data_IF_958699533676
#
_entry.id   IF_958699533676
#
_cell.length_a   1.000
_cell.length_b   1.000
_cell.length_c   1.000
_cell.angle_alpha   90.00
_cell.angle_beta   90.00
_cell.angle_gamma   90.00
#
_symmetry.space_group_name_H-M   'P 1'
#
loop_
_entity.id
_entity.type
_entity.pdbx_description
1 polymer ?
#
# COMPACT_ATOMS: atom_id res chain seq x y z
N UNK A 1 -13.59 19.21 -14.68
CA UNK A 1 -13.55 17.88 -13.97
C UNK A 1 -12.17 17.25 -14.51
N UNK A 2 -11.62 16.15 -13.96
CA UNK A 2 -10.58 15.70 -13.74
C UNK A 2 -10.78 14.20 -14.77
N UNK A 3 -9.63 14.37 -15.91
CA UNK A 3 -9.73 13.39 -16.90
C UNK A 3 -9.21 12.35 -16.46
N UNK A 4 -9.62 11.11 -16.77
CA UNK A 4 -9.32 9.62 -16.69
C UNK A 4 -8.00 9.78 -16.86
N UNK A 5 -6.80 10.26 -17.62
CA UNK A 5 -5.47 10.20 -17.38
C UNK A 5 -5.10 11.00 -15.97
N UNK A 6 -5.56 11.96 -15.83
CA UNK A 6 -5.36 12.62 -14.03
C UNK A 6 -5.68 11.65 -13.02
N UNK A 7 -6.49 10.86 -13.21
CA UNK A 7 -7.17 9.84 -12.23
C UNK A 7 -6.26 9.23 -11.91
N UNK A 8 -5.97 8.33 -13.02
CA UNK A 8 -4.98 7.83 -13.54
C UNK A 8 -3.21 7.74 -12.56
N UNK A 9 -2.77 9.29 -13.21
CA UNK A 9 -1.66 9.61 -12.50
C UNK A 9 -1.96 10.28 -10.89
N UNK A 10 -3.22 10.50 -10.59
CA UNK A 10 -3.47 10.40 -9.01
C UNK A 10 -3.43 9.12 -8.29
N UNK A 11 -3.46 8.00 -9.00
CA UNK A 11 -3.20 6.68 -8.29
C UNK A 11 -1.81 6.82 -8.26
N UNK A 12 -0.93 6.97 -9.09
CA UNK A 12 0.97 7.15 -8.95
C UNK A 12 1.19 5.69 -9.44
N UNK A 13 0.78 5.63 -10.65
CA UNK A 13 1.68 4.66 -11.16
C UNK A 13 3.03 4.21 -10.97
N UNK A 14 3.91 5.11 -10.80
CA UNK A 14 5.30 4.72 -10.44
C UNK A 14 5.56 4.07 -9.17
N UNK A 15 4.35 4.34 -8.49
CA UNK A 15 4.55 3.37 -6.75
C UNK A 15 4.12 2.07 -6.70
N UNK A 16 2.83 1.86 -7.97
CA UNK A 16 2.89 0.28 -8.21
C UNK A 16 3.90 -0.74 -8.00
N UNK A 17 4.89 -0.45 -8.45
CA UNK A 17 6.00 -1.87 -8.62
C UNK A 17 6.09 -1.89 -6.65
N UNK A 18 6.05 -1.06 -5.78
CA UNK A 18 6.26 -1.52 -4.92
C UNK A 18 4.77 -1.71 -3.85
N UNK A 19 3.64 -2.38 -4.27
CA UNK A 19 2.89 -3.42 -4.06
C UNK A 19 3.09 -4.18 -5.00
N UNK A 20 3.39 -4.32 -5.99
CA UNK A 20 3.23 -5.96 -6.86
C UNK A 20 4.56 -6.82 -6.62
N UNK A 21 5.96 -5.54 -6.24
CA UNK A 21 7.13 -7.25 -6.17
C UNK A 21 6.92 -7.61 -4.63
N UNK A 22 6.48 -7.35 -3.17
CA UNK A 22 6.43 -8.04 -2.58
C UNK A 22 5.25 -9.25 -2.62
N UNK A 23 4.42 -9.16 -3.55
CA UNK A 23 3.37 -10.22 -3.82
C UNK A 23 4.47 -11.26 -3.99
N UNK A 24 4.95 -11.19 -5.32
CA UNK A 24 5.85 -11.40 -6.55
C UNK A 24 6.59 -12.29 -5.10
N UNK A 25 7.07 -11.80 -4.47
CA UNK A 25 8.48 -12.43 -3.54
C UNK A 25 8.13 -13.07 -2.78
N UNK A 26 6.51 -12.89 -2.14
CA UNK A 26 6.07 -13.97 -1.07
C UNK A 26 5.73 -14.99 -1.80
N UNK A 27 4.71 -14.90 -3.10
CA UNK A 27 4.52 -16.44 -3.85
C UNK A 27 5.85 -17.08 -4.09
N UNK A 28 6.91 -16.16 -4.32
CA UNK A 28 8.45 -17.35 -4.68
C UNK A 28 8.54 -17.70 -2.96
N UNK A 29 8.64 -17.06 -2.47
CA UNK A 29 8.90 -18.06 -0.96
C UNK A 29 8.04 -18.61 -0.30
N UNK A 30 6.67 -18.60 -0.77
CA UNK A 30 5.48 -19.81 -0.70
C UNK A 30 5.75 -21.37 -2.24
N UNK A 31 6.60 -20.98 -2.69
CA UNK A 31 6.79 -21.90 -3.72
C UNK A 31 7.66 -22.43 -3.43
N UNK A 32 8.73 -22.24 -2.93
CA UNK A 32 10.19 -22.57 -2.01
C UNK A 32 9.62 -23.72 -1.16
N UNK A 33 8.59 -23.46 -0.68
CA UNK A 33 8.09 -24.49 0.17
C UNK A 33 7.31 -25.42 -0.34
N UNK A 34 7.02 -25.52 -1.54
CA UNK A 34 5.99 -25.90 -2.09
C UNK A 34 4.25 -26.03 -1.99
N UNK A 35 4.19 -24.67 -1.27
CA UNK A 35 2.79 -24.21 -1.31
C UNK A 35 2.17 -23.16 -1.80
N UNK A 36 2.77 -22.71 -2.78
CA UNK A 36 1.95 -21.59 -4.49
C UNK A 36 0.63 -22.15 -4.22
N UNK A 37 0.27 -21.14 -4.13
CA UNK A 37 -1.42 -20.78 -4.82
C UNK A 37 -1.85 -20.00 -5.36
N UNK A 38 -2.26 -20.09 -6.38
CA UNK A 38 -2.11 -18.62 -7.43
C UNK A 38 -3.23 -18.00 -7.52
N UNK A 39 -4.48 -18.51 -6.68
CA UNK A 39 -5.49 -17.73 -6.51
C UNK A 39 -5.32 -16.81 -5.35
N UNK A 40 -4.50 -17.32 -4.31
CA UNK A 40 -4.11 -16.48 -2.81
C UNK A 40 -3.54 -15.72 -3.52
N UNK A 41 -2.31 -15.83 -4.62
CA UNK A 41 -1.62 -14.83 -5.21
C UNK A 41 -2.56 -13.92 -5.50
N UNK A 42 -3.37 -13.76 -6.07
CA UNK A 42 -4.29 -12.93 -7.12
C UNK A 42 -5.36 -11.95 -5.90
N UNK A 43 -5.19 -12.11 -4.97
CA UNK A 43 -6.29 -12.12 -3.91
C UNK A 43 -4.92 -10.70 -3.09
N UNK A 44 -4.06 -11.64 -2.99
CA UNK A 44 -2.90 -10.49 -1.99
C UNK A 44 -2.19 -9.21 -3.14
N UNK A 45 -2.32 -9.46 -4.12
CA UNK A 45 -2.09 -8.90 -5.29
C UNK A 45 -3.14 -7.78 -5.21
N UNK A 46 -4.72 -8.18 -5.04
CA UNK A 46 -5.85 -7.31 -5.03
C UNK A 46 -5.41 -6.20 -3.88
N UNK A 47 -5.53 -6.87 -2.78
CA UNK A 47 -4.82 -6.06 -1.29
C UNK A 47 -4.18 -5.11 -1.37
N UNK A 48 -2.78 -5.83 -2.15
CA UNK A 48 -2.00 -4.91 -2.14
C UNK A 48 -1.47 -3.24 -3.38
N UNK A 49 -2.22 -3.61 -4.56
CA UNK A 49 -2.97 -2.68 -5.12
C UNK A 49 -4.02 -1.84 -4.47
N UNK A 50 -4.80 -1.83 -3.88
CA UNK A 50 -6.21 -1.14 -3.70
C UNK A 50 -5.65 -0.92 -2.49
N UNK A 51 -4.95 -0.87 -1.38
CA UNK A 51 -4.50 -0.42 -0.41
C UNK A 51 -3.34 0.45 -0.83
N UNK A 52 -2.60 0.42 -1.72
CA UNK A 52 -1.20 1.62 -2.37
C UNK A 52 -2.29 2.51 -3.02
N UNK A 53 -2.71 2.16 -3.84
CA UNK A 53 -4.04 3.17 -4.97
C UNK A 53 -4.64 4.03 -3.52
N UNK A 54 -5.48 3.22 -2.55
CA UNK A 54 -5.83 4.03 -1.15
C UNK A 54 -5.40 4.94 -0.82
N UNK A 55 -3.87 4.74 -0.12
CA UNK A 55 -3.25 5.33 0.16
C UNK A 55 -2.86 6.64 -0.51
N UNK A 56 -2.57 6.18 -1.50
CA UNK A 56 -1.74 7.45 -2.86
C UNK A 56 -3.02 8.69 -2.65
N UNK A 57 -4.69 8.12 -3.14
CA UNK A 57 -5.62 8.61 -2.90
C UNK A 57 -5.75 9.46 -1.48
N UNK A 58 -5.21 9.23 -0.32
CA UNK A 58 -5.79 9.32 0.71
C UNK A 58 -4.47 10.35 1.04
N UNK A 59 -3.85 10.15 1.04
CA UNK A 59 -2.92 11.58 1.02
C UNK A 59 -3.08 12.77 -0.40
N UNK A 60 -3.32 12.15 -0.96
CA UNK A 60 -3.66 13.77 -2.08
C UNK A 60 -4.79 14.75 -1.38
N UNK A 61 -6.00 13.74 -1.14
CA UNK A 61 -7.10 14.35 0.11
C UNK A 61 -7.00 15.18 0.94
N UNK A 62 -5.50 14.42 1.86
CA UNK A 62 -5.16 15.05 3.02
C UNK A 62 -4.03 16.47 3.00
N UNK A 63 -3.49 15.82 2.19
CA UNK A 63 -2.55 16.98 1.78
C UNK A 63 -3.04 18.31 1.15
N UNK A 64 -4.05 17.87 -0.03
CA UNK A 64 -4.95 19.02 -0.11
C UNK A 64 -5.36 19.71 0.32
N UNK A 65 -6.26 19.48 1.34
CA UNK A 65 -6.83 19.92 2.06
C UNK A 65 -6.47 20.94 3.63
N UNK A 66 -5.32 20.08 3.70
CA UNK A 66 -3.94 20.84 4.63
C UNK A 66 -3.41 21.75 4.30
N UNK A 67 -3.65 22.51 2.66
CA UNK A 67 -2.50 23.33 2.20
C UNK A 67 -1.21 23.19 2.05
N UNK A 68 -0.78 21.67 1.99
CA UNK A 68 0.59 20.95 1.53
C UNK A 68 1.50 21.25 0.64
N UNK A 69 -0.19 21.37 -0.54
CA UNK A 69 0.47 21.24 -1.53
C UNK A 69 0.20 22.37 -2.15
N UNK A 70 -0.18 24.02 -1.78
CA UNK A 70 -0.22 24.84 -2.41
C UNK A 70 0.95 25.47 -2.90
N UNK A 71 2.46 25.23 -2.51
CA UNK A 71 3.76 25.69 -2.94
C UNK A 71 4.56 24.62 -3.12
N UNK A 72 4.18 23.15 -4.09
CA UNK A 72 4.67 22.28 -4.27
C UNK A 72 5.09 22.29 -5.69
N UNK A 73 6.87 21.69 -6.27
CA UNK A 73 7.01 21.57 -7.38
C UNK A 73 7.17 19.84 -6.85
N UNK A 74 5.99 19.51 -8.21
CA UNK A 74 6.34 17.76 -7.65
C UNK A 74 5.31 16.85 -8.76
N UNK A 75 4.73 16.01 -8.96
CA UNK A 75 4.02 14.93 -9.34
C UNK A 75 2.53 15.82 -9.04
N UNK A 76 1.52 15.18 -10.31
CA UNK A 76 -0.11 15.99 -10.15
C UNK A 76 -0.46 15.75 -9.00
N UNK A 77 -1.26 16.45 -8.01
CA UNK A 77 -1.98 16.66 -7.09
C UNK A 77 -3.77 17.44 -7.44
N UNK A 78 -4.43 16.29 -7.21
CA UNK A 78 -5.74 15.88 -7.60
C UNK A 78 -6.37 17.39 -6.83
N UNK A 79 -6.77 16.93 -5.76
CA UNK A 79 -7.11 18.36 -4.84
C UNK A 79 -6.09 19.53 -4.84
N UNK A 80 -5.17 19.92 -4.80
CA UNK A 80 -4.16 20.59 -4.38
C UNK A 80 -4.05 21.32 -5.95
N UNK A 81 -4.30 21.02 -7.09
CA UNK A 81 -4.36 21.19 -8.02
C UNK A 81 -6.07 22.12 -8.93
N UNK A 82 -6.81 21.62 -7.41
CA UNK A 82 -8.10 21.52 -8.32
C UNK A 82 -8.50 20.84 -8.93
N UNK A 83 -8.12 19.90 -9.37
CA UNK A 83 -8.48 19.36 -10.61
C UNK A 83 -10.07 18.47 -10.42
N UNK A 84 -9.87 17.81 -9.39
CA UNK A 84 -11.25 17.21 -8.60
C UNK A 84 -11.32 17.64 -6.94
N UNK A 85 -13.00 17.85 -6.88
CA UNK A 85 -13.27 18.27 -5.44
C UNK A 85 -12.40 16.99 -4.42
N UNK A 86 -12.32 17.62 -2.96
CA UNK A 86 -11.87 16.87 -1.98
C UNK A 86 -12.51 15.82 -1.61
N UNK A 87 -13.83 15.46 -1.65
CA UNK A 87 -14.79 14.76 -1.30
C UNK A 87 -14.68 13.80 -2.44
N UNK A 88 -14.61 13.89 -3.86
CA UNK A 88 -14.53 13.02 -5.24
C UNK A 88 -13.34 12.40 -4.54
N UNK A 89 -11.95 12.53 -3.89
CA UNK A 89 -10.61 12.42 -3.91
C UNK A 89 -10.90 11.29 -2.91
N UNK A 90 -11.44 11.48 -1.34
CA UNK A 90 -11.58 11.10 -0.36
C UNK A 90 -12.47 9.99 -0.29
N UNK A 91 -13.94 9.79 -1.57
CA UNK A 91 -14.72 8.97 -1.83
C UNK A 91 -13.60 7.65 -3.00
N UNK A 92 -12.56 7.87 -3.33
CA UNK A 92 -12.06 7.30 -4.44
C UNK A 92 -10.98 6.67 -3.56
N UNK A 93 -10.34 6.98 -2.28
CA UNK A 93 -9.55 6.73 -1.00
C UNK A 93 -10.40 5.80 -0.66
N UNK A 94 -11.66 5.69 0.00
CA UNK A 94 -12.15 5.11 0.86
C UNK A 94 -12.87 3.82 -0.11
N UNK A 95 -13.66 3.99 -1.43
CA UNK A 95 -13.69 2.45 -2.52
C UNK A 95 -12.46 1.84 -2.55
N UNK A 96 -11.07 2.37 -2.97
CA UNK A 96 -9.93 1.46 -3.05
C UNK A 96 -9.44 1.27 -1.41
N UNK A 97 -9.82 1.63 -0.39
CA UNK A 97 -9.39 0.99 0.99
C UNK A 97 -10.19 -0.30 1.46
N UNK A 98 -12.13 0.09 0.77
CA UNK A 98 -13.11 -0.94 0.92
C UNK A 98 -12.82 -2.13 0.27
N UNK A 99 -12.20 -2.04 -1.24
CA UNK A 99 -11.76 -3.05 -2.20
C UNK A 99 -11.07 -3.91 -1.27
N UNK A 100 -9.53 -3.40 -0.93
CA UNK A 100 -8.87 -4.10 -0.35
C UNK A 100 -9.16 -4.93 1.00
N UNK A 101 -9.96 -4.19 1.73
CA UNK A 101 -10.23 -4.58 2.63
C UNK A 101 -11.40 -6.01 2.61
N UNK A 102 -12.55 -6.02 1.55
CA UNK A 102 -12.90 -7.43 1.70
C UNK A 102 -12.08 -8.25 0.51
N UNK A 103 -10.97 -7.87 -0.13
CA UNK A 103 -10.03 -8.98 -0.72
C UNK A 103 -9.51 -9.34 0.36
N UNK A 104 -9.04 -8.86 1.57
CA UNK A 104 -8.20 -9.24 2.36
C UNK A 104 -9.10 -9.68 3.75
N UNK A 105 -10.23 -9.60 3.80
CA UNK A 105 -11.12 -10.16 4.59
C UNK A 105 -11.21 -11.71 3.82
N UNK A 106 -11.45 -11.42 2.55
CA UNK A 106 -11.37 -13.24 2.28
C UNK A 106 -10.45 -13.71 2.20
N UNK A 107 -9.38 -13.48 2.10
CA UNK A 107 -7.85 -13.83 1.69
C UNK A 107 -7.40 -13.83 3.92
N UNK A 108 -7.89 -13.71 4.41
CA UNK A 108 -7.63 -13.91 5.54
C UNK A 108 -8.98 -15.42 6.07
N UNK A 109 -10.01 -15.20 6.01
CA UNK A 109 -10.73 -16.90 6.31
C UNK A 109 -10.40 -17.61 5.97
N UNK A 110 -9.94 -17.31 4.33
CA UNK A 110 -9.28 -18.43 3.60
C UNK A 110 -7.33 -19.49 4.12
N UNK A 111 -7.41 -18.12 4.65
CA UNK A 111 -6.13 -18.89 5.49
C UNK A 111 -5.58 -19.16 7.01
N UNK A 112 -6.11 -17.58 7.36
CA UNK A 112 -5.59 -17.62 9.10
C UNK A 112 -6.91 -16.51 9.60
N UNK A 113 -7.73 -16.16 10.57
CA UNK A 113 -8.69 -15.42 10.75
C UNK A 113 -7.64 -13.94 11.64
N UNK A 114 -6.58 -14.30 12.44
CA UNK A 114 -5.40 -13.37 12.95
C UNK A 114 -5.18 -12.22 12.12
N UNK A 115 -5.19 -13.06 10.49
CA UNK A 115 -5.00 -11.87 9.58
C UNK A 115 -5.71 -10.50 9.46
N UNK A 116 -6.96 -10.95 9.98
CA UNK A 116 -7.92 -9.81 9.95
C UNK A 116 -7.44 -8.23 11.09
N UNK A 117 -7.02 -8.75 12.72
CA UNK A 117 -6.31 -7.67 12.73
C UNK A 117 -5.04 -7.18 12.31
N UNK A 118 -4.00 -7.30 11.26
CA UNK A 118 -2.90 -7.05 10.45
C UNK A 118 -3.57 -6.27 9.31
N UNK A 119 -5.06 -6.54 8.52
CA UNK A 119 -5.76 -5.96 7.66
C UNK A 119 -5.77 -4.32 8.27
N UNK A 120 -6.82 -4.46 9.40
CA UNK A 120 -6.94 -3.27 10.45
C UNK A 120 -6.13 -2.31 10.20
N UNK A 121 -4.46 -2.84 10.66
CA UNK A 121 -2.99 -2.25 11.07
C UNK A 121 -2.87 -1.16 9.59
N UNK A 122 -2.84 -2.19 8.58
CA UNK A 122 -2.86 -1.65 6.98
C UNK A 122 -3.38 -0.53 6.87
N UNK A 123 -4.87 -0.79 7.29
CA UNK A 123 -5.99 0.55 6.93
C UNK A 123 -5.43 1.97 7.63
N UNK A 124 -5.15 1.70 9.13
CA UNK A 124 -4.83 2.36 9.86
C UNK A 124 -3.41 3.30 9.43
N UNK A 125 -2.88 2.45 9.07
CA UNK A 125 -1.14 2.79 8.70
C UNK A 125 -1.91 3.84 7.59
N UNK A 126 -2.46 3.24 6.55
CA UNK A 126 -2.72 3.75 5.01
C UNK A 126 -3.22 5.56 5.47
N UNK A 127 -4.32 5.42 6.65
CA UNK A 127 -5.10 6.83 7.01
C UNK A 127 -4.02 7.47 7.83
N UNK A 128 -3.55 6.82 8.43
CA UNK A 128 -2.33 8.20 9.56
C UNK A 128 -1.31 8.07 9.16
N UNK A 129 -1.16 7.91 8.36
CA UNK A 129 0.71 8.34 7.04
C UNK A 129 0.54 10.09 6.64
N UNK A 130 -1.00 10.36 6.12
CA UNK A 130 -0.66 11.62 6.26
C UNK A 130 -1.88 12.12 6.97
N UNK A 131 -3.43 11.80 7.12
CA UNK A 131 -3.95 11.95 7.93
C UNK A 131 -4.52 12.13 9.29
N UNK A 132 -5.16 12.27 9.47
CA UNK A 132 -5.25 12.90 11.76
C UNK A 132 -4.67 13.87 11.82
N UNK A 133 -4.83 14.57 13.41
CA UNK A 133 -3.92 15.58 14.07
C UNK A 133 -2.52 15.56 13.86
N UNK A 134 -1.98 13.69 14.04
CA UNK A 134 -0.42 13.66 14.20
C UNK A 134 0.09 12.88 12.90
N UNK A 135 0.19 13.04 11.73
CA UNK A 135 0.56 11.79 10.80
C UNK A 135 1.94 11.29 10.73
N UNK A 136 2.17 10.28 10.67
CA UNK A 136 3.46 9.53 11.44
C UNK A 136 4.27 9.93 9.56
N UNK A 137 3.78 10.16 8.82
CA UNK A 137 4.15 10.59 7.48
C UNK A 137 5.30 11.77 7.45
N UNK A 138 5.07 12.44 8.57
CA UNK A 138 6.15 14.05 8.61
C UNK A 138 6.96 13.95 9.61
N UNK A 139 6.72 12.26 10.65
CA UNK A 139 7.78 12.32 11.52
C UNK A 139 8.98 12.19 11.39
N UNK A 140 9.29 11.86 10.19
CA UNK A 140 10.22 11.31 9.71
C UNK A 140 10.43 9.65 9.63
N UNK A 141 9.22 9.17 9.50
CA UNK A 141 9.56 7.48 9.63
C UNK A 141 8.38 7.06 8.81
N UNK A 142 8.55 7.71 7.64
CA UNK A 142 8.50 6.92 6.15
C UNK A 142 9.39 5.64 5.79
N UNK A 143 10.12 5.79 5.78
CA UNK A 143 10.87 4.83 4.66
C UNK A 143 10.80 3.33 6.02
N UNK A 144 10.69 3.90 7.29
CA UNK A 144 10.48 2.84 8.25
C UNK A 144 9.26 1.91 7.72
N UNK A 145 7.81 2.90 7.59
CA UNK A 145 6.56 2.58 7.67
C UNK A 145 6.55 1.52 6.51
N UNK A 146 7.29 2.18 5.30
CA UNK A 146 7.42 1.54 4.29
C UNK A 146 8.56 0.21 3.81
N UNK A 147 9.08 0.17 4.86
CA UNK A 147 10.04 -0.88 5.19
C UNK A 147 9.08 -2.27 5.76
N UNK A 148 8.54 -1.70 6.91
CA UNK A 148 7.64 -2.46 7.47
C UNK A 148 6.01 -3.18 6.75
N UNK A 149 5.49 -2.17 6.11
CA UNK A 149 4.11 -2.48 5.31
C UNK A 149 4.47 -3.15 3.74
N UNK A 150 5.99 -2.72 2.97
CA UNK A 150 5.31 -3.19 1.57
C UNK A 150 7.27 -4.40 1.76
N UNK A 151 7.68 -4.64 2.80
CA UNK A 151 8.83 -5.51 3.18
C UNK A 151 8.21 -6.68 4.08
N UNK A 152 8.42 -6.63 5.23
CA UNK A 152 8.03 -7.02 6.32
C UNK A 152 6.10 -8.15 5.93
N UNK A 153 5.25 -7.07 5.91
CA UNK A 153 4.32 -7.34 6.32
C UNK A 153 3.45 -7.70 4.79
N UNK A 154 3.60 -7.30 3.49
CA UNK A 154 3.03 -7.65 2.79
C UNK A 154 3.88 -8.90 1.70
N UNK A 155 5.78 -9.24 2.24
CA UNK A 155 6.36 -10.31 2.21
C UNK A 155 5.64 -11.19 2.46
N UNK A 156 5.94 -11.28 3.74
CA UNK A 156 5.55 -12.45 4.70
C UNK A 156 3.97 -12.94 4.98
N UNK A 157 3.22 -11.91 4.96
CA UNK A 157 1.47 -11.56 4.74
C UNK A 157 1.33 -12.46 3.40
N UNK A 158 1.93 -12.42 2.22
CA UNK A 158 1.81 -13.17 1.21
C UNK A 158 1.97 -14.62 1.10
N UNK A 159 3.57 -15.06 1.69
CA UNK A 159 3.98 -16.20 2.09
C UNK A 159 2.99 -16.90 3.53
N UNK A 160 2.20 -16.56 4.29
CA UNK A 160 1.90 -17.27 5.14
C UNK A 160 0.34 -17.35 4.79
N UNK A 161 -0.45 -16.33 3.98
CA UNK A 161 -1.56 -16.83 3.45
C UNK A 161 -1.49 -17.90 2.67
N UNK A 162 -0.57 -18.27 1.77
CA UNK A 162 -0.26 -19.68 0.85
C UNK A 162 0.43 -20.65 1.58
N UNK A 163 1.67 -20.67 2.26
CA UNK A 163 1.95 -21.89 3.05
C UNK A 163 1.77 -21.95 5.07
N UNK A 164 0.96 -20.95 5.43
CA UNK A 164 0.63 -21.07 7.10
C UNK A 164 1.76 -21.07 8.07
N UNK A 165 3.11 -20.35 7.09
CA UNK A 165 4.11 -20.51 8.13
C UNK A 165 4.55 -19.07 7.21
N UNK A 166 6.04 -19.01 7.63
CA UNK A 166 6.95 -17.94 7.42
C UNK A 166 8.32 -18.63 7.35
N UNK A 167 9.57 -18.63 6.70
CA UNK A 167 11.01 -19.55 6.73
C UNK A 167 11.61 -18.39 6.33
N UNK A 168 13.07 -18.87 6.70
CA UNK A 168 14.15 -17.70 6.10
C UNK A 168 14.03 -17.26 5.19
N UNK A 169 14.06 -17.45 4.36
CA UNK A 169 13.98 -17.16 2.37
C UNK A 169 13.00 -15.95 2.70
N UNK A 170 11.82 -16.49 3.07
CA UNK A 170 10.56 -15.64 3.43
C UNK A 170 11.07 -13.96 3.66
N UNK A 171 11.93 -14.07 5.03
CA UNK A 171 12.16 -12.79 5.56
C UNK A 171 13.63 -12.52 5.56
N UNK A 172 14.33 -12.88 4.23
CA UNK A 172 15.28 -12.38 3.40
C UNK A 172 14.84 -11.92 2.36
N UNK A 173 13.91 -12.39 1.29
CA UNK A 173 13.03 -11.45 0.58
C UNK A 173 12.27 -10.31 1.09
N UNK A 174 11.93 -10.30 2.49
CA UNK A 174 10.86 -9.52 2.89
C UNK A 174 11.97 -7.78 3.02
N UNK A 175 13.14 -8.42 3.70
CA UNK A 175 13.93 -7.38 3.91
C UNK A 175 14.59 -6.98 2.83
N UNK A 176 15.15 -7.89 1.85
CA UNK A 176 15.30 -7.18 0.61
C UNK A 176 14.03 -6.30 -0.03
N UNK A 177 13.24 -6.73 -0.32
CA UNK A 177 12.01 -5.63 -0.94
C UNK A 177 11.49 -4.68 -0.07
N UNK A 178 11.50 -4.91 1.43
CA UNK A 178 11.59 -3.29 2.11
C UNK A 178 12.89 -2.29 2.04
N UNK A 179 13.83 -2.74 1.98
CA UNK A 179 14.77 -1.93 1.27
C UNK A 179 14.91 -1.11 0.09
N UNK A 180 14.34 -2.14 -0.57
CA UNK A 180 14.19 -1.54 -2.59
C UNK A 180 13.36 -0.28 -2.00
N UNK A 181 12.31 -0.57 -1.95
CA UNK A 181 10.92 0.08 -1.29
C UNK A 181 11.04 1.76 -0.72
N UNK A 182 12.58 1.15 0.42
CA UNK A 182 12.49 2.38 1.01
C UNK A 182 13.54 3.70 0.16
N UNK A 183 14.44 2.14 -0.42
CA UNK A 183 15.30 3.51 -1.36
C UNK A 183 14.40 3.93 -2.35
N UNK A 184 13.65 3.70 -2.92
CA UNK A 184 12.63 4.45 -3.75
C UNK A 184 11.71 5.55 -3.20
N UNK A 185 11.51 5.68 -1.76
CA UNK A 185 10.77 6.29 -0.97
C UNK A 185 12.06 7.80 -0.89
N UNK A 186 13.15 7.16 -0.77
CA UNK A 186 14.15 8.21 -0.07
C UNK A 186 14.85 9.26 -1.80
N UNK A 187 14.90 8.28 -2.46
CA UNK A 187 14.88 9.15 -4.51
C UNK A 187 13.89 9.61 -4.60
N UNK A 188 12.61 9.78 -3.79
CA UNK A 188 11.38 10.58 -4.39
C UNK A 188 11.39 12.21 -3.29
N UNK A 189 11.84 11.49 -2.30
CA UNK A 189 12.43 13.12 -1.27
C UNK A 189 13.58 13.83 -1.18
N UNK A 190 14.88 13.42 -2.21
CA UNK A 190 15.67 13.92 -2.68
C UNK A 190 15.62 15.18 -4.01
#
# INVERSE_FOLDING_TARGET
MASLAQWVEGARPRTLPNAIAPVIAGTGAAAWLGAAVWWKALLALAVSMALIIGVNFANDYSDGIRGTDDERAGPLRLVGSKLASPRAVLTAAVVSLAVGAVAGLALAVLSAPWLIAVGVVCIAGAWLYTGGSRPYGYAGLGEVAVFVFFGLVAVLGTQYTQALRVDWVGLALAVATGALSSAVLVANNL
#
